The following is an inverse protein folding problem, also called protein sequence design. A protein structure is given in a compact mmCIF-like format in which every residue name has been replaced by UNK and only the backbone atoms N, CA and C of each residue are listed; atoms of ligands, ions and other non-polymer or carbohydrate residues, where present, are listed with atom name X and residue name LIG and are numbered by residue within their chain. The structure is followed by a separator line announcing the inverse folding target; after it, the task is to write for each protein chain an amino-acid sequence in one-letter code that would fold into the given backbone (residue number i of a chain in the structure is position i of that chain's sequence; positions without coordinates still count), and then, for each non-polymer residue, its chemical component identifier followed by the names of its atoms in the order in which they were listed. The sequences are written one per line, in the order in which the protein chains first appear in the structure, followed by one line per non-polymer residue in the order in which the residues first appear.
data_IF_827926225769
#
_entry.id   IF_827926225769
#
_cell.length_a   1.000
_cell.length_b   1.000
_cell.length_c   1.000
_cell.angle_alpha   90.00
_cell.angle_beta   90.00
_cell.angle_gamma   90.00
#
_symmetry.space_group_name_H-M   'P 1'
#
loop_
_entity.id
_entity.type
_entity.pdbx_description
1 polymer ?
#
# COMPACT_ATOMS: atom_id res chain seq x y z
N UNK A 1 12.61 28.78 -5.18
CA UNK A 1 12.35 29.10 -4.33
C UNK A 1 12.54 29.34 -4.22
N UNK A 2 12.10 29.22 -4.50
CA UNK A 2 12.16 28.39 -4.35
C UNK A 2 11.87 27.76 -3.66
N UNK A 3 11.58 27.58 -4.70
CA UNK A 3 11.40 27.45 -4.12
C UNK A 3 11.38 26.80 -4.25
N UNK A 4 10.84 26.46 -4.38
CA UNK A 4 10.75 26.54 -3.94
C UNK A 4 11.18 26.34 -3.76
N UNK A 5 10.99 25.27 -4.54
CA UNK A 5 11.06 25.33 -3.80
C UNK A 5 10.97 25.32 -3.55
N UNK A 6 10.41 24.57 -4.11
CA UNK A 6 10.46 24.37 -3.01
C UNK A 6 10.83 24.72 -2.33
N UNK A 7 9.88 23.95 -3.48
CA UNK A 7 9.68 24.06 -2.30
C UNK A 7 10.09 24.12 -2.13
N UNK A 8 9.64 23.51 -2.40
CA UNK A 8 9.85 23.81 -1.46
C UNK A 8 10.14 23.38 -1.04
N UNK A 9 9.53 23.26 -1.40
CA UNK A 9 9.78 22.89 -0.65
C UNK A 9 9.67 22.96 -0.12
N UNK A 10 9.10 22.53 -0.44
CA UNK A 10 9.20 23.22 0.59
C UNK A 10 9.25 23.02 1.27
N UNK A 11 8.75 22.94 0.92
CA UNK A 11 9.01 22.67 1.33
C UNK A 11 9.23 22.47 1.89
N UNK A 12 8.68 21.76 1.86
CA UNK A 12 9.19 22.19 2.26
C UNK A 12 9.08 21.82 2.98
N UNK A 13 8.71 21.24 2.81
CA UNK A 13 8.97 21.62 3.56
C UNK A 13 9.18 21.58 3.45
N UNK A 14 8.93 21.24 3.31
CA UNK A 14 9.07 21.47 4.17
C UNK A 14 8.81 21.50 4.63
N UNK A 15 9.36 21.61 5.02
CA UNK A 15 9.49 21.49 5.94
C UNK A 15 9.44 21.45 6.16
N UNK A 16 9.38 21.11 6.05
CA UNK A 16 9.68 21.10 7.20
C UNK A 16 9.27 20.82 7.64
N UNK A 17 9.79 20.49 7.81
CA UNK A 17 9.62 20.39 8.43
C UNK A 17 9.55 19.81 8.63
N UNK A 18 9.28 19.92 8.77
CA UNK A 18 8.97 19.40 9.70
C UNK A 18 9.58 18.72 9.92
N UNK A 19 9.28 18.50 10.47
CA UNK A 19 8.96 18.06 10.29
C UNK A 19 8.82 17.47 11.15
N UNK A 20 8.73 17.12 11.00
CA UNK A 20 8.90 16.78 11.22
C UNK A 20 8.47 15.73 11.14
N UNK A 21 8.73 15.58 10.64
CA UNK A 21 8.26 14.55 10.92
C UNK A 21 7.99 13.68 10.28
N UNK A 22 7.89 13.93 9.86
CA UNK A 22 7.05 13.09 9.60
C UNK A 22 6.61 12.46 8.73
N UNK A 23 7.12 13.34 8.38
CA UNK A 23 7.69 11.64 8.49
C UNK A 23 6.69 11.01 6.86
N UNK A 24 5.05 11.12 6.17
CA UNK A 24 5.33 10.68 4.76
C UNK A 24 4.25 12.21 4.13
N UNK A 25 4.71 12.07 2.83
CA UNK A 25 3.79 13.17 2.64
C UNK A 25 2.51 12.83 1.85
N UNK A 26 1.57 13.76 1.79
CA UNK A 26 0.25 13.33 0.99
C UNK A 26 0.73 12.44 -0.23
N UNK A 27 1.52 13.04 -0.91
CA UNK A 27 1.58 12.05 -2.15
C UNK A 27 1.93 10.99 -2.28
N UNK A 28 2.58 10.40 -1.25
CA UNK A 28 3.09 9.55 -0.81
C UNK A 28 1.95 8.10 -0.23
N UNK A 29 0.63 8.91 -0.26
CA UNK A 29 -0.73 8.14 0.33
C UNK A 29 -1.31 8.36 -0.86
N UNK A 30 -1.36 8.92 -2.15
CA UNK A 30 -1.79 9.04 -3.26
C UNK A 30 -1.32 8.22 -4.10
N UNK A 31 -0.19 7.93 -4.28
CA UNK A 31 -0.08 7.52 -5.80
C UNK A 31 1.50 6.77 -4.88
N UNK A 32 2.35 6.06 -6.17
CA UNK A 32 3.05 4.98 -5.94
C UNK A 32 3.80 5.49 -7.45
N UNK A 33 5.18 5.95 -7.30
CA UNK A 33 6.06 6.09 -8.41
C UNK A 33 7.30 5.08 -8.60
N UNK A 34 7.06 3.95 -9.83
CA UNK A 34 8.13 3.35 -9.88
C UNK A 34 8.78 3.87 -11.49
N UNK A 35 10.28 3.74 -11.17
CA UNK A 35 11.07 3.76 -12.10
C UNK A 35 11.53 2.57 -12.88
N UNK A 36 11.66 2.66 -13.90
CA UNK A 36 11.80 1.48 -14.91
C UNK A 36 12.95 1.78 -15.69
N UNK A 37 13.89 1.76 -15.92
CA UNK A 37 14.67 2.15 -16.55
C UNK A 37 14.58 3.74 -16.76
N UNK A 38 14.54 4.24 -18.45
CA UNK A 38 14.54 5.82 -18.71
C UNK A 38 13.10 5.80 -18.19
N UNK A 39 11.91 5.18 -17.50
CA UNK A 39 10.42 5.38 -17.88
C UNK A 39 10.05 5.67 -16.26
N UNK A 40 9.11 6.58 -15.85
CA UNK A 40 8.74 6.36 -14.98
C UNK A 40 7.22 6.58 -14.40
N UNK A 41 6.64 5.42 -14.30
CA UNK A 41 5.48 5.37 -13.86
C UNK A 41 4.90 5.66 -12.73
N UNK A 42 3.32 6.40 -13.03
CA UNK A 42 2.64 7.00 -11.59
C UNK A 42 1.21 6.35 -11.18
N UNK A 43 1.72 5.29 -10.70
CA UNK A 43 0.28 4.58 -10.26
C UNK A 43 -0.42 4.93 -9.17
N UNK A 44 -2.07 5.76 -9.27
CA UNK A 44 -2.53 6.34 -8.50
C UNK A 44 -2.95 4.81 -7.06
N UNK A 45 -2.71 5.21 -6.07
CA UNK A 45 -3.01 4.44 -4.92
C UNK A 45 -4.52 3.78 -5.36
N UNK A 46 -5.91 4.26 -5.45
CA UNK A 46 -6.63 3.37 -6.06
C UNK A 46 -6.87 2.58 -6.69
N UNK A 47 -5.89 2.42 -7.94
CA UNK A 47 -5.78 1.40 -8.48
C UNK A 47 -4.92 0.24 -7.91
N UNK A 48 -4.19 0.43 -7.05
CA UNK A 48 -3.08 -0.66 -6.43
C UNK A 48 -4.34 -1.68 -5.70
N UNK A 49 -4.71 -2.80 -6.53
CA UNK A 49 -5.30 -3.81 -5.60
C UNK A 49 -4.52 -4.57 -4.46
N UNK A 50 -3.25 -4.26 -4.90
CA UNK A 50 -2.96 -5.38 -3.18
C UNK A 50 -1.08 -4.93 -3.61
N UNK A 51 -0.39 -5.40 -2.77
CA UNK A 51 0.92 -5.41 -3.29
C UNK A 51 1.87 -6.67 -2.22
N UNK A 52 2.16 -7.61 -2.55
CA UNK A 52 3.31 -8.96 -2.06
C UNK A 52 4.91 -8.55 -2.15
N UNK A 53 4.81 -9.08 -0.80
CA UNK A 53 6.80 -8.89 -0.92
C UNK A 53 7.06 -9.99 -1.69
N UNK A 54 8.71 -9.70 -2.15
CA UNK A 54 9.10 -10.29 -3.52
C UNK A 54 10.77 -10.16 -3.33
N UNK A 55 11.33 -10.81 -2.14
CA UNK A 55 12.41 -10.82 -1.75
C UNK A 55 12.60 -9.40 -1.42
N UNK A 56 13.50 -8.75 -2.39
CA UNK A 56 14.30 -7.72 -1.64
C UNK A 56 12.90 -6.41 -2.45
N UNK A 57 12.31 -6.77 -2.85
CA UNK A 57 10.99 -5.75 -3.76
C UNK A 57 9.91 -5.99 -3.58
N UNK A 58 9.03 -5.25 -3.71
CA UNK A 58 7.85 -5.93 -3.03
C UNK A 58 7.11 -5.91 -4.81
N UNK A 59 6.02 -6.39 -5.21
CA UNK A 59 4.81 -6.63 -6.45
C UNK A 59 3.84 -5.94 -6.19
N UNK A 60 3.48 -4.40 -6.97
CA UNK A 60 2.58 -3.77 -6.33
C UNK A 60 1.52 -4.23 -7.80
N UNK A 61 0.49 -5.09 -7.37
CA UNK A 61 -0.56 -5.31 -8.16
C UNK A 61 -1.73 -4.45 -8.86
N UNK A 62 -1.85 -4.06 -10.13
CA UNK A 62 -2.76 -3.04 -10.26
C UNK A 62 -4.07 -4.08 -11.32
N UNK A 63 -4.57 -3.32 -12.07
CA UNK A 63 -5.71 -3.91 -12.84
C UNK A 63 -5.46 -5.38 -13.65
N UNK A 64 -4.48 -5.07 -14.41
CA UNK A 64 -3.68 -5.88 -15.40
C UNK A 64 -2.60 -5.89 -15.37
N UNK A 65 -1.74 -5.39 -14.60
CA UNK A 65 -0.22 -6.07 -13.98
C UNK A 65 0.34 -5.79 -13.09
N UNK A 66 1.35 -6.03 -12.52
CA UNK A 66 1.94 -5.87 -11.69
C UNK A 66 3.47 -5.15 -11.82
N UNK A 67 3.70 -4.18 -11.38
CA UNK A 67 5.36 -3.44 -10.72
C UNK A 67 6.07 -3.74 -10.04
N UNK A 68 7.57 -3.85 -10.11
CA UNK A 68 8.45 -4.15 -9.14
C UNK A 68 8.81 -2.73 -8.13
N UNK A 69 9.17 -2.67 -7.30
CA UNK A 69 9.93 -1.71 -6.77
C UNK A 69 10.53 -1.91 -5.56
N UNK A 70 11.46 -1.57 -5.34
CA UNK A 70 12.40 -2.08 -4.22
C UNK A 70 12.08 -1.33 -3.01
N UNK A 71 11.82 -1.47 -2.41
CA UNK A 71 11.07 -1.17 -0.53
C UNK A 71 10.39 -2.14 0.06
N UNK A 72 10.23 -1.93 1.26
CA UNK A 72 9.86 -2.53 2.12
C UNK A 72 7.85 -2.97 2.35
N UNK A 73 8.08 -3.98 2.96
CA UNK A 73 6.37 -4.31 3.20
C UNK A 73 6.30 -2.93 4.09
N UNK A 74 6.97 -2.56 5.09
CA UNK A 74 6.87 -1.86 6.36
C UNK A 74 6.97 -0.28 5.84
N UNK A 75 7.40 0.25 5.07
CA UNK A 75 7.59 1.55 4.00
C UNK A 75 6.28 1.89 3.65
N UNK A 76 5.47 0.58 3.26
CA UNK A 76 4.28 0.89 2.00
C UNK A 76 3.60 0.73 3.54
N UNK A 77 3.22 -0.20 4.54
CA UNK A 77 2.44 -0.01 5.51
C UNK A 77 2.36 1.58 6.25
N UNK A 78 3.52 2.18 6.36
CA UNK A 78 3.62 3.36 7.10
C UNK A 78 2.64 4.50 6.38
N UNK A 79 3.47 4.45 4.50
CA UNK A 79 3.37 5.93 4.07
C UNK A 79 1.26 5.70 3.23
N UNK A 80 1.09 4.64 2.28
CA UNK A 80 -0.71 4.70 2.30
C UNK A 80 -1.66 4.77 3.11
N UNK A 81 -2.47 5.04 2.42
CA UNK A 81 -3.57 5.83 3.94
C UNK A 81 -4.39 4.27 4.47
N UNK A 82 -3.92 4.47 5.82
CA UNK A 82 -4.60 3.49 6.51
C UNK A 82 -6.45 3.22 6.15
N UNK A 83 -6.76 4.10 5.51
CA UNK A 83 -8.21 4.01 5.57
C UNK A 83 -8.94 3.00 4.78
N UNK A 84 -7.87 3.30 3.70
CA UNK A 84 -7.96 2.04 2.07
C UNK A 84 -6.66 0.78 2.16
N UNK A 85 -6.19 1.09 2.83
CA UNK A 85 -5.03 -0.25 3.04
C UNK A 85 -4.47 -0.90 4.27
N UNK A 86 -4.56 -1.80 4.26
CA UNK A 86 -4.15 -2.40 4.99
C UNK A 86 -3.40 -4.22 5.02
N UNK A 87 -2.18 -4.16 6.01
CA UNK A 87 -1.08 -5.38 6.09
C UNK A 87 -2.34 -6.62 6.67
N UNK A 88 -2.69 -7.23 6.20
CA UNK A 88 -3.52 -8.66 6.19
C UNK A 88 -2.39 -9.59 6.71
N UNK A 89 -1.04 -9.76 6.05
CA UNK A 89 -0.40 -10.48 6.52
C UNK A 89 1.25 -9.92 6.04
N UNK A 90 2.31 -10.88 6.61
CA UNK A 90 3.46 -10.25 6.68
C UNK A 90 3.85 -9.93 5.19
N UNK A 91 3.56 -10.89 4.34
CA UNK A 91 3.69 -10.82 2.82
C UNK A 91 2.48 -9.67 1.90
N UNK A 92 1.49 -9.35 2.80
CA UNK A 92 0.34 -9.07 1.89
C UNK A 92 -0.02 -7.63 2.75
N UNK A 93 0.04 -6.61 1.73
CA UNK A 93 -1.37 -5.24 1.95
C UNK A 93 -2.62 -5.20 1.16
N UNK A 94 -3.74 -5.03 1.70
CA UNK A 94 -4.60 -5.02 0.27
C UNK A 94 -5.31 -3.95 0.71
N UNK A 95 -5.67 -3.39 -0.76
CA UNK A 95 -6.80 -2.16 -0.83
C UNK A 95 -7.69 -2.79 -0.51
N UNK A 96 -8.65 -2.33 0.65
CA UNK A 96 -9.93 -3.07 1.31
C UNK A 96 -11.15 -2.59 0.27
N UNK A 97 -10.66 -1.66 -0.67
CA UNK A 97 -12.11 -1.64 -1.62
C UNK A 97 -12.11 -2.32 -3.14
N UNK A 98 -10.98 -3.38 -2.00
CA UNK A 98 -11.27 -4.66 -3.52
C UNK A 98 -11.82 -5.87 -2.75
N UNK A 99 -11.82 -5.74 -1.59
CA UNK A 99 -12.28 -7.06 -0.83
C UNK A 99 -13.73 -7.08 -1.17
N UNK A 100 -14.08 -8.56 -1.36
CA UNK A 100 -15.52 -9.12 -1.66
C UNK A 100 -15.97 -9.82 -0.90
N UNK A 101 -15.44 -10.24 -0.11
CA UNK A 101 -15.46 -11.85 0.69
C UNK A 101 -14.52 -11.91 1.50
N UNK A 102 -14.64 -12.65 2.96
CA UNK A 102 -13.77 -13.26 3.45
C UNK A 102 -14.51 -14.70 3.67
N UNK A 103 -12.87 -15.64 3.53
CA UNK A 103 -13.71 -16.74 3.53
C UNK A 103 -12.97 -17.87 4.47
N UNK A 104 -13.58 -18.50 5.19
CA UNK A 104 -13.00 -19.66 5.65
C UNK A 104 -12.03 -20.56 5.45
N UNK A 105 -10.81 -21.01 5.13
CA UNK A 105 -10.59 -22.19 5.07
C UNK A 105 -10.56 -23.38 5.45
N UNK A 106 -10.22 -24.55 5.35
CA UNK A 106 -10.14 -25.96 5.97
C UNK A 106 -9.90 -26.12 7.52
N UNK A 107 -8.41 -25.48 7.09
CA UNK A 107 -7.38 -25.69 8.20
C UNK A 107 -7.59 -24.45 8.83
N UNK A 108 -9.05 -23.68 9.48
CA UNK A 108 -9.18 -22.86 10.05
C UNK A 108 -8.25 -21.31 10.04
N UNK A 109 -7.39 -21.81 8.60
CA UNK A 109 -7.38 -20.09 8.41
C UNK A 109 -8.19 -19.37 7.21
N UNK A 110 -7.89 -17.57 7.26
CA UNK A 110 -9.05 -17.61 6.69
C UNK A 110 -8.11 -16.46 5.11
N UNK A 111 -8.63 -16.31 4.73
CA UNK A 111 -8.84 -16.03 3.11
C UNK A 111 -9.71 -14.57 2.85
N UNK A 112 -9.02 -13.57 1.82
CA UNK A 112 -9.90 -12.16 1.27
C UNK A 112 -9.67 -12.78 -0.10
N UNK A 113 -11.02 -12.43 -0.67
CA UNK A 113 -11.59 -12.86 -1.98
C UNK A 113 -11.53 -11.07 -2.63
N UNK A 114 -11.07 -10.92 -3.72
CA UNK A 114 -10.84 -9.76 -4.02
C UNK A 114 -11.82 -9.55 -5.40
N UNK A 115 -12.27 -8.35 -6.00
CA UNK A 115 -12.92 -8.45 -7.18
C UNK A 115 -12.56 -9.07 -8.29
N UNK A 116 -10.76 -9.34 -8.60
CA UNK A 116 -10.19 -9.41 -9.80
C UNK A 116 -10.88 -11.62 -9.60
N UNK A 117 -11.17 -11.95 -8.32
CA UNK A 117 -10.94 -13.33 -7.99
C UNK A 117 -9.77 -13.84 -7.00
N UNK A 118 -8.81 -12.92 -6.85
CA UNK A 118 -7.44 -13.30 -6.56
C UNK A 118 -7.74 -13.72 -5.03
N UNK A 119 -6.97 -14.59 -4.46
CA UNK A 119 -7.26 -15.01 -2.86
C UNK A 119 -5.77 -14.77 -2.08
N UNK A 120 -6.22 -13.66 -1.25
CA UNK A 120 -5.31 -13.33 -0.63
C UNK A 120 -5.09 -13.87 1.19
N UNK A 121 -4.11 -14.76 1.12
CA UNK A 121 -4.08 -15.13 2.64
C UNK A 121 -4.19 -14.18 3.71
N UNK A 122 -5.15 -14.07 4.80
CA UNK A 122 -5.11 -13.49 6.24
C UNK A 122 -4.10 -14.34 7.26
N UNK A 123 -3.36 -13.24 7.56
CA UNK A 123 -2.43 -14.06 9.47
C UNK A 123 -3.73 -13.91 10.09
N UNK A 124 -3.95 -14.40 11.36
CA UNK A 124 -4.33 -14.43 12.21
C UNK A 124 -4.22 -13.01 12.44
N UNK A 125 -3.64 -12.33 12.90
CA UNK A 125 -3.77 -10.61 13.22
C UNK A 125 -4.56 -9.81 12.11
N UNK A 126 -3.60 -10.85 10.89
CA UNK A 126 -4.58 -9.47 9.77
C UNK A 126 -5.97 -9.59 9.87
N UNK A 127 -6.65 -11.12 10.28
CA UNK A 127 -7.55 -11.42 9.92
C UNK A 127 -8.27 -10.29 11.37
N UNK A 128 -8.19 -10.37 12.55
CA UNK A 128 -8.93 -9.13 13.49
C UNK A 128 -8.63 -8.17 13.07
N UNK A 129 -7.57 -7.95 12.72
CA UNK A 129 -7.23 -6.59 12.13
C UNK A 129 -8.36 -5.94 10.94
N UNK A 130 -8.77 -6.78 10.06
CA UNK A 130 -9.77 -6.25 9.21
C UNK A 130 -10.75 -6.75 9.17
N UNK A 131 -11.37 -7.73 10.47
CA UNK A 131 -12.92 -7.53 11.27
C UNK A 131 -12.49 -6.42 11.61
N UNK A 132 -11.91 -5.74 12.42
CA UNK A 132 -12.35 -4.73 13.06
C UNK A 132 -12.63 -3.30 12.51
N UNK A 133 -11.54 -2.97 11.16
CA UNK A 133 -11.73 -2.37 9.94
C UNK A 133 -12.95 -2.26 9.56
N UNK A 134 -13.41 -3.59 9.13
CA UNK A 134 -14.89 -3.36 9.07
C UNK A 134 -15.97 -3.31 9.49
N UNK A 135 -15.77 -3.85 11.02
CA UNK A 135 -16.94 -3.27 11.72
C UNK A 135 -17.52 -4.86 12.20
N UNK A 136 -16.79 -5.65 11.86
CA UNK A 136 -17.71 -7.30 12.02
C UNK A 136 -16.98 -7.91 13.42
#
# INVERSE_FOLDING_TARGET
MLQHEQNKTEITQSNTQALVNETRSPEESSRVVVKNGSNIRIIPSQDIMYIEAYDDYVKIFTKDTYHLKKKTMSHFEEVLDKADFLRVHRSFILNLQQITKIEASEKGSHIALLKSGVKIPLSRMGYGKLKEVLGV
#
